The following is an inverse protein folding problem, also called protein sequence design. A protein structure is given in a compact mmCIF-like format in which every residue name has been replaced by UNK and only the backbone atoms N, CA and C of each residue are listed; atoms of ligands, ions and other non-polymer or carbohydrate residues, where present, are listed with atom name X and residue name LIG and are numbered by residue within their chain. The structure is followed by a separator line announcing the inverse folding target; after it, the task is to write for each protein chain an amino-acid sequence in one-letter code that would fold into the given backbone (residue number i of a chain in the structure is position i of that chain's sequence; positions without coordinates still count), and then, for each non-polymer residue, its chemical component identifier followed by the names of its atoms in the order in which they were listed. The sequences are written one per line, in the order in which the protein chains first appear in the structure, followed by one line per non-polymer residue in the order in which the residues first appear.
data_IF_288291615089
#
_entry.id   IF_288291615089
#
_cell.length_a   1.000
_cell.length_b   1.000
_cell.length_c   1.000
_cell.angle_alpha   90.00
_cell.angle_beta   90.00
_cell.angle_gamma   90.00
#
_symmetry.space_group_name_H-M   'P 1'
#
loop_
_entity.id
_entity.type
_entity.pdbx_description
1 polymer ?
#
# COMPACT_ATOMS: atom_id res chain seq x y z
N UNK A 1 -19.40 8.70 -8.47
CA UNK A 1 -20.07 9.18 -7.23
C UNK A 1 -19.35 9.25 -6.26
N UNK A 2 -19.03 10.42 -5.37
CA UNK A 2 -18.24 10.22 -4.06
C UNK A 2 -18.81 9.37 -2.71
N UNK A 3 -18.15 8.60 -2.11
CA UNK A 3 -18.56 8.43 -0.73
C UNK A 3 -17.57 8.79 0.27
N UNK A 4 -18.41 9.27 0.69
CA UNK A 4 -18.06 9.86 2.23
C UNK A 4 -18.28 9.87 3.72
N UNK A 5 -17.60 8.92 4.20
CA UNK A 5 -17.45 8.45 5.87
C UNK A 5 -17.00 9.63 6.79
N UNK A 6 -18.40 9.78 7.89
CA UNK A 6 -18.17 10.61 8.59
C UNK A 6 -18.18 9.83 9.88
N UNK A 7 -17.01 9.80 11.03
CA UNK A 7 -16.65 9.19 12.37
C UNK A 7 -16.96 7.45 12.23
N UNK A 8 -17.10 7.05 11.49
CA UNK A 8 -17.42 5.72 11.28
C UNK A 8 -16.55 4.97 12.12
N UNK A 9 -17.39 4.06 13.13
CA UNK A 9 -16.56 3.31 14.44
C UNK A 9 -18.12 2.19 13.72
N UNK A 10 -17.01 1.20 14.05
CA UNK A 10 -17.68 -0.51 14.36
C UNK A 10 -16.73 -1.03 15.54
N UNK A 11 -17.88 -1.62 16.39
CA UNK A 11 -17.52 -2.70 17.98
C UNK A 11 -17.95 -3.74 18.47
N UNK A 12 -17.12 -4.66 18.17
CA UNK A 12 -17.65 -6.47 18.23
C UNK A 12 -17.84 -6.37 19.75
N UNK A 13 -18.11 -6.76 20.52
CA UNK A 13 -18.16 -7.40 21.85
C UNK A 13 -17.00 -5.86 22.93
N UNK A 14 -16.01 -6.46 22.94
CA UNK A 14 -15.08 -5.46 23.41
C UNK A 14 -13.82 -4.44 22.56
N UNK A 15 -14.19 -5.40 20.86
CA UNK A 15 -13.00 -4.94 20.44
C UNK A 15 -13.59 -3.32 18.95
N UNK A 16 -12.84 -2.68 18.83
CA UNK A 16 -13.26 -1.65 18.43
C UNK A 16 -12.24 -2.37 17.05
N UNK A 17 -12.64 -2.51 15.93
CA UNK A 17 -12.50 -2.73 14.28
C UNK A 17 -12.35 -1.61 13.45
N UNK A 18 -13.21 -0.88 13.81
CA UNK A 18 -12.60 0.35 13.19
C UNK A 18 -13.19 1.56 14.20
N UNK A 19 -12.32 2.68 14.43
CA UNK A 19 -12.48 3.53 15.21
C UNK A 19 -12.57 5.04 14.36
N UNK A 20 -13.63 5.34 15.01
CA UNK A 20 -14.05 6.66 14.23
C UNK A 20 -13.57 7.45 12.69
N UNK A 21 -13.57 6.90 11.87
CA UNK A 21 -12.99 7.20 10.13
C UNK A 21 -13.70 7.77 9.82
N UNK A 22 -12.67 8.59 8.95
CA UNK A 22 -13.35 10.32 8.32
C UNK A 22 -12.76 10.41 7.48
N UNK A 23 -13.44 9.92 5.55
CA UNK A 23 -12.57 10.29 4.95
C UNK A 23 -14.00 10.46 3.41
N UNK A 24 -12.98 10.56 2.13
CA UNK A 24 -14.24 10.94 1.55
C UNK A 24 -13.20 10.39 -0.02
N UNK A 25 -13.85 9.27 -0.64
CA UNK A 25 -13.15 9.17 -2.20
C UNK A 25 -14.22 9.25 -2.88
N UNK A 26 -13.32 9.98 -4.18
CA UNK A 26 -13.94 10.58 -5.02
C UNK A 26 -15.15 9.85 -6.36
N UNK A 27 -15.47 9.98 -7.23
CA UNK A 27 -16.07 9.70 -7.85
C UNK A 27 -14.89 9.28 -9.05
N UNK A 28 -14.97 7.61 -9.48
CA UNK A 28 -14.15 7.49 -10.50
C UNK A 28 -12.85 7.21 -9.69
N UNK A 29 -12.81 7.21 -8.61
CA UNK A 29 -11.00 7.01 -7.97
C UNK A 29 -11.29 5.32 -7.43
N UNK A 30 -9.83 4.73 -7.63
CA UNK A 30 -9.39 3.52 -6.91
C UNK A 30 -9.12 3.77 -5.57
N UNK A 31 -9.34 3.45 -4.48
CA UNK A 31 -8.95 3.60 -3.42
C UNK A 31 -8.38 2.17 -2.85
N UNK A 32 -6.99 1.75 -1.98
CA UNK A 32 -6.92 0.91 -1.67
C UNK A 32 -6.82 0.89 -0.06
N UNK A 33 -7.47 0.15 0.93
CA UNK A 33 -7.55 -0.86 1.95
C UNK A 33 -6.41 -1.15 2.34
N UNK A 34 -5.83 -0.95 2.99
CA UNK A 34 -3.71 -1.53 2.84
C UNK A 34 -3.81 -1.62 4.71
N UNK A 35 -2.88 -2.33 5.07
CA UNK A 35 -2.64 -3.15 6.67
C UNK A 35 -2.43 -4.34 6.85
N UNK A 36 -2.18 -4.64 8.05
CA UNK A 36 -1.49 -5.78 8.67
C UNK A 36 -3.34 -6.56 8.76
N UNK A 37 -3.03 -7.98 8.91
CA UNK A 37 -4.04 -8.86 9.13
C UNK A 37 -4.98 -8.30 10.59
N UNK A 38 -6.14 -8.10 10.96
CA UNK A 38 -7.11 -7.35 11.66
C UNK A 38 -7.20 -6.12 12.00
N UNK A 39 -6.48 -5.07 11.23
CA UNK A 39 -6.36 -3.68 11.23
C UNK A 39 -7.79 -2.85 11.16
N UNK A 40 -8.98 -3.81 10.40
CA UNK A 40 -10.41 -2.94 10.21
C UNK A 40 -10.33 -2.76 8.62
N UNK A 41 -9.89 -3.52 8.03
CA UNK A 41 -9.80 -3.42 6.35
C UNK A 41 -11.31 -4.21 6.13
N UNK A 42 -11.42 -5.18 6.04
CA UNK A 42 -12.81 -6.09 5.56
C UNK A 42 -13.95 -5.76 6.41
N UNK A 43 -13.79 -5.52 7.61
CA UNK A 43 -15.28 -4.80 8.53
C UNK A 43 -15.19 -3.36 7.74
N UNK A 44 -14.74 -2.21 7.49
CA UNK A 44 -14.88 -1.37 6.72
C UNK A 44 -15.54 -1.38 5.72
N UNK A 45 -14.72 -2.35 4.49
CA UNK A 45 -15.93 -3.06 3.32
C UNK A 45 -16.89 -3.40 3.60
N UNK A 46 -16.94 -4.49 4.82
CA UNK A 46 -18.10 -5.11 4.81
C UNK A 46 -19.53 -3.69 5.68
N UNK A 47 -18.97 -2.95 6.11
CA UNK A 47 -20.13 -1.54 6.60
C UNK A 47 -19.84 -0.96 5.33
N UNK A 48 -19.10 -0.79 4.25
CA UNK A 48 -19.44 0.23 3.18
C UNK A 48 -20.60 -0.88 2.26
N UNK A 49 -20.45 -2.11 2.43
CA UNK A 49 -21.52 -2.61 1.67
C UNK A 49 -22.75 -3.06 2.15
N UNK A 50 -23.03 -2.38 3.12
CA UNK A 50 -24.44 -2.51 4.41
C UNK A 50 -24.40 -3.96 4.91
N UNK A 51 -23.44 -4.63 4.57
CA UNK A 51 -23.85 -6.34 5.55
C UNK A 51 -23.60 -6.20 7.06
N UNK A 52 -22.84 -4.79 6.98
CA UNK A 52 -22.76 -4.65 8.40
C UNK A 52 -23.43 -3.54 8.59
N UNK A 53 -24.18 -3.08 10.01
CA UNK A 53 -24.65 -1.97 10.84
C UNK A 53 -23.22 -1.17 11.44
N UNK A 54 -22.77 0.35 10.94
CA UNK A 54 -21.81 0.87 12.48
C UNK A 54 -22.38 1.37 13.63
N UNK A 55 -21.72 0.83 14.80
CA UNK A 55 -22.20 1.21 16.01
C UNK A 55 -22.34 2.88 16.18
N UNK A 56 -21.40 3.81 15.51
CA UNK A 56 -21.73 5.34 15.25
C UNK A 56 -20.82 5.37 14.10
N UNK A 57 -21.14 6.79 13.93
CA UNK A 57 -20.80 7.89 12.50
C UNK A 57 -21.93 7.29 11.13
N UNK A 58 -21.44 7.72 9.88
CA UNK A 58 -22.71 8.26 9.00
C UNK A 58 -21.58 7.57 7.51
N UNK A 59 -22.27 6.54 6.32
CA UNK A 59 -21.56 6.45 5.42
C UNK A 59 -22.86 7.04 4.21
N UNK A 60 -22.25 7.97 3.16
CA UNK A 60 -22.96 8.65 2.60
C UNK A 60 -22.70 8.34 0.69
N UNK A 61 -23.55 8.26 0.62
CA UNK A 61 -23.29 7.90 -1.35
C UNK A 61 -23.54 8.70 -2.45
N UNK A 62 -22.69 9.70 -2.65
CA UNK A 62 -22.91 10.82 -3.20
C UNK A 62 -24.13 11.91 -1.98
N UNK A 63 -25.15 12.36 -2.22
CA UNK A 63 -26.11 12.87 -1.11
C UNK A 63 -26.51 12.34 -0.33
N UNK A 64 -26.68 11.00 -0.61
CA UNK A 64 -27.56 10.19 0.02
C UNK A 64 -27.22 9.21 1.02
N UNK A 65 -27.85 9.46 2.21
CA UNK A 65 -27.04 8.93 3.57
C UNK A 65 -27.83 6.88 3.37
N UNK A 66 -26.67 5.77 3.18
CA UNK A 66 -26.80 4.45 3.41
C UNK A 66 -26.62 3.85 4.25
N UNK A 67 -26.26 4.67 5.77
CA UNK A 67 -25.90 3.99 6.90
C UNK A 67 -26.62 2.90 7.46
N UNK A 68 -28.03 3.16 7.21
CA UNK A 68 -28.76 2.03 7.49
C UNK A 68 -29.41 0.90 6.40
N UNK A 69 -29.22 1.62 5.16
CA UNK A 69 -29.72 1.23 3.78
C UNK A 69 -29.04 -0.59 3.81
N UNK A 70 -29.81 -1.74 3.21
CA UNK A 70 -29.65 -2.79 3.36
C UNK A 70 -28.61 -2.88 1.81
N UNK A 71 -27.43 -3.98 2.00
CA UNK A 71 -26.48 -4.01 0.84
C UNK A 71 -27.17 -4.14 -0.38
N UNK A 72 -28.71 -4.61 -0.88
CA UNK A 72 -29.25 -4.52 -1.94
C UNK A 72 -29.59 -3.42 -2.62
N UNK A 73 -29.83 -2.42 -1.74
CA UNK A 73 -30.38 -1.13 -1.88
C UNK A 73 -29.14 -0.13 -2.11
N UNK A 74 -27.87 -0.13 -1.87
CA UNK A 74 -26.65 0.37 -1.81
C UNK A 74 -26.32 0.73 -3.31
N UNK A 75 -26.70 0.12 -4.42
CA UNK A 75 -26.39 -0.07 -5.76
C UNK A 75 -24.75 -0.60 -6.04
N UNK A 76 -24.18 -1.53 -4.78
CA UNK A 76 -22.92 -1.59 -5.02
C UNK A 76 -22.43 -3.12 -5.80
N UNK A 77 -21.84 -3.43 -6.40
CA UNK A 77 -21.20 -4.76 -6.64
C UNK A 77 -20.02 -5.53 -5.83
N UNK A 78 -20.02 -6.47 -5.69
CA UNK A 78 -19.02 -6.76 -4.40
C UNK A 78 -18.40 -7.93 -5.39
N UNK A 79 -16.73 -8.26 -5.27
CA UNK A 79 -16.27 -9.29 -4.90
C UNK A 79 -15.68 -10.04 -3.84
N UNK A 80 -16.05 -10.98 -3.51
CA UNK A 80 -15.28 -11.52 -2.16
C UNK A 80 -13.82 -12.72 -2.64
N UNK A 81 -12.82 -12.70 -1.42
CA UNK A 81 -11.81 -13.35 -1.67
C UNK A 81 -12.04 -14.23 -2.15
N UNK A 82 -12.98 -15.51 -1.84
CA UNK A 82 -13.18 -16.60 -2.39
C UNK A 82 -13.62 -16.68 -3.59
N UNK A 83 -14.23 -15.79 -4.58
CA UNK A 83 -14.72 -15.40 -5.56
C UNK A 83 -16.41 -15.30 -5.37
N UNK A 84 -16.69 -16.52 -4.76
CA UNK A 84 -18.15 -16.88 -4.00
C UNK A 84 -19.32 -17.37 -5.34
N UNK A 85 -18.26 -17.95 -6.29
CA UNK A 85 -18.82 -18.35 -7.57
C UNK A 85 -20.27 -19.74 -7.55
N UNK A 86 -21.22 -19.81 -8.05
CA UNK A 86 -21.94 -20.55 -7.45
C UNK A 86 -21.81 -22.20 -8.20
N UNK A 87 -21.21 -22.92 -7.62
CA UNK A 87 -20.30 -24.06 -8.57
C UNK A 87 -21.02 -25.05 -8.97
N UNK A 88 -22.42 -24.89 -8.97
CA UNK A 88 -23.43 -25.79 -9.86
C UNK A 88 -23.72 -24.99 -11.25
N UNK A 89 -23.63 -23.36 -11.21
CA UNK A 89 -24.24 -22.90 -12.71
C UNK A 89 -23.15 -22.87 -13.30
N UNK A 90 -23.04 -22.47 -14.69
CA UNK A 90 -22.64 -22.03 -15.55
C UNK A 90 -21.42 -20.79 -15.77
N UNK A 91 -20.39 -20.18 -16.04
CA UNK A 91 -20.31 -18.56 -16.03
C UNK A 91 -21.54 -18.21 -16.51
N UNK A 92 -21.84 -18.04 -17.49
CA UNK A 92 -23.40 -17.35 -17.76
C UNK A 92 -24.41 -17.21 -16.57
N UNK A 93 -24.23 -17.90 -16.35
CA UNK A 93 -25.51 -17.95 -15.37
C UNK A 93 -25.16 -17.63 -14.16
N UNK A 94 -23.83 -17.85 -13.91
CA UNK A 94 -23.19 -16.91 -13.15
C UNK A 94 -23.66 -15.60 -12.89
N UNK A 95 -22.73 -15.13 -13.99
CA UNK A 95 -22.95 -13.47 -14.77
C UNK A 95 -24.20 -13.17 -14.38
N UNK A 96 -25.21 -14.20 -15.14
CA UNK A 96 -26.90 -13.95 -14.98
C UNK A 96 -27.60 -13.88 -13.58
N UNK A 97 -27.26 -14.26 -12.59
CA UNK A 97 -27.94 -14.59 -11.71
C UNK A 97 -28.53 -13.30 -10.67
N UNK A 98 -27.46 -12.09 -10.62
CA UNK A 98 -28.18 -10.68 -9.91
C UNK A 98 -28.75 -10.10 -10.84
N UNK A 99 -29.10 -10.20 -12.18
CA UNK A 99 -30.19 -9.93 -12.86
C UNK A 99 -31.42 -10.36 -12.38
N UNK A 100 -31.20 -11.75 -12.69
CA UNK A 100 -32.84 -12.66 -12.33
C UNK A 100 -33.39 -12.58 -11.13
N UNK A 101 -32.18 -12.28 -9.58
CA UNK A 101 -33.08 -11.86 -8.56
C UNK A 101 -33.92 -10.23 -8.68
N UNK A 102 -32.98 -9.87 -9.62
CA UNK A 102 -33.81 -8.32 -9.71
C UNK A 102 -35.35 -8.51 -11.08
N UNK A 103 -35.60 -9.60 -11.07
CA UNK A 103 -36.46 -10.22 -12.32
C UNK A 103 -36.64 -9.55 -13.64
N UNK A 104 -35.71 -9.33 -14.18
CA UNK A 104 -35.10 -8.84 -15.26
C UNK A 104 -35.64 -10.14 -16.50
N UNK A 105 -35.90 -9.37 -17.66
CA UNK A 105 -36.39 -10.31 -18.74
C UNK A 105 -35.17 -11.37 -19.38
N UNK A 106 -35.28 -12.25 -19.43
CA UNK A 106 -34.17 -13.49 -19.78
C UNK A 106 -33.46 -12.84 -20.49
N UNK A 107 -33.81 -12.41 -21.63
CA UNK A 107 -33.15 -11.97 -22.92
C UNK A 107 -32.46 -10.90 -22.46
N UNK A 108 -32.33 -9.55 -21.93
CA UNK A 108 -32.00 -8.92 -21.97
C UNK A 108 -30.36 -9.04 -20.38
N UNK A 109 -31.55 -10.26 -19.42
CA UNK A 109 -30.15 -10.53 -18.19
C UNK A 109 -28.80 -11.15 -19.19
N UNK A 110 -29.22 -12.05 -20.38
CA UNK A 110 -28.34 -13.39 -20.98
C UNK A 110 -27.43 -11.91 -22.26
N UNK A 111 -27.85 -10.96 -23.05
CA UNK A 111 -27.08 -9.83 -23.23
C UNK A 111 -26.15 -9.09 -22.37
N UNK A 112 -26.75 -8.47 -21.07
CA UNK A 112 -25.72 -7.78 -20.66
C UNK A 112 -24.73 -8.99 -20.26
N UNK A 113 -25.17 -10.12 -19.65
CA UNK A 113 -24.09 -10.90 -19.47
C UNK A 113 -23.15 -11.32 -20.29
N UNK A 114 -23.09 -11.58 -21.12
CA UNK A 114 -22.28 -11.80 -22.38
C UNK A 114 -21.71 -10.37 -22.59
N UNK A 115 -22.17 -9.12 -22.60
CA UNK A 115 -21.40 -7.96 -22.87
C UNK A 115 -20.52 -7.98 -21.68
N UNK A 116 -21.00 -7.97 -20.23
CA UNK A 116 -20.07 -7.96 -19.33
C UNK A 116 -18.83 -9.00 -19.20
N UNK A 117 -19.21 -10.72 -19.82
CA UNK A 117 -18.32 -11.62 -20.06
C UNK A 117 -17.08 -11.41 -21.01
N UNK A 118 -17.04 -10.57 -22.11
CA UNK A 118 -16.62 -9.79 -23.21
C UNK A 118 -15.85 -8.64 -22.97
N UNK A 119 -16.31 -7.93 -22.09
CA UNK A 119 -15.40 -7.06 -21.33
C UNK A 119 -14.30 -7.31 -20.44
N UNK A 120 -14.16 -8.32 -19.51
CA UNK A 120 -13.51 -9.11 -18.88
C UNK A 120 -12.80 -10.57 -19.79
N UNK A 121 -13.15 -10.47 -20.67
CA UNK A 121 -12.63 -11.41 -22.09
C UNK A 121 -12.95 -13.19 -21.51
N UNK A 122 -14.02 -13.48 -20.95
CA UNK A 122 -14.20 -14.59 -21.14
C UNK A 122 -15.33 -14.91 -21.96
N UNK A 123 -15.98 -14.63 -22.56
CA UNK A 123 -16.89 -14.65 -23.55
C UNK A 123 -17.08 -16.23 -24.33
N UNK A 124 -15.41 -16.64 -24.52
CA UNK A 124 -15.66 -18.18 -24.51
C UNK A 124 -15.67 -19.20 -23.53
N UNK A 125 -16.03 -19.04 -22.41
CA UNK A 125 -16.08 -19.57 -21.49
C UNK A 125 -17.20 -19.91 -20.73
N UNK A 126 -18.52 -19.11 -21.64
CA UNK A 126 -19.81 -18.89 -21.42
C UNK A 126 -20.93 -20.21 -20.52
N UNK A 127 -20.12 -21.26 -21.31
CA UNK A 127 -21.09 -22.51 -20.91
C UNK A 127 -20.16 -23.54 -19.56
N UNK A 128 -18.98 -22.89 -19.52
CA UNK A 128 -18.43 -24.00 -18.40
C UNK A 128 -19.34 -23.63 -17.02
N UNK A 129 -18.42 -24.73 -15.86
CA UNK A 129 -18.51 -24.42 -14.53
C UNK A 129 -17.49 -23.94 -14.01
N UNK A 130 -17.54 -23.32 -12.66
CA UNK A 130 -16.60 -22.89 -11.71
C UNK A 130 -15.60 -24.02 -11.80
N UNK A 131 -15.73 -24.85 -11.39
CA UNK A 131 -14.71 -26.32 -11.23
C UNK A 131 -13.92 -26.83 -12.27
N UNK A 132 -14.12 -25.90 -13.96
CA UNK A 132 -13.69 -26.28 -14.97
C UNK A 132 -12.83 -24.65 -15.09
N UNK A 133 -12.49 -24.05 -14.31
CA UNK A 133 -11.81 -22.49 -14.69
C UNK A 133 -10.28 -22.42 -13.49
N UNK A 134 -9.39 -22.02 -14.29
CA UNK A 134 -8.31 -21.46 -13.52
C UNK A 134 -8.63 -20.29 -12.02
N UNK A 135 -7.52 -20.29 -11.48
CA UNK A 135 -8.27 -18.86 -10.45
C UNK A 135 -8.12 -17.30 -10.99
N UNK A 136 -7.76 -17.18 -12.00
CA UNK A 136 -7.85 -16.00 -12.63
C UNK A 136 -8.76 -15.82 -13.46
N UNK A 137 -9.87 -17.12 -14.04
CA UNK A 137 -10.84 -17.18 -14.59
C UNK A 137 -12.22 -16.95 -13.91
N UNK A 138 -12.30 -17.41 -12.73
CA UNK A 138 -13.13 -17.77 -11.18
C UNK A 138 -13.08 -16.19 -11.18
N UNK A 139 -12.17 -15.67 -11.10
CA UNK A 139 -12.09 -13.72 -10.39
C UNK A 139 -12.66 -12.94 -11.68
N UNK A 140 -12.38 -13.18 -13.14
CA UNK A 140 -12.98 -12.37 -14.13
C UNK A 140 -14.81 -12.97 -14.15
N UNK A 141 -14.83 -13.92 -14.03
CA UNK A 141 -16.40 -14.24 -13.64
C UNK A 141 -16.98 -13.29 -12.64
N UNK A 142 -16.20 -13.08 -11.17
CA UNK A 142 -16.56 -12.70 -9.81
C UNK A 142 -17.03 -11.01 -9.97
N UNK A 143 -15.94 -10.48 -11.00
CA UNK A 143 -16.12 -9.47 -11.57
C UNK A 143 -17.39 -9.37 -12.27
N UNK A 144 -17.03 -9.97 -13.30
CA UNK A 144 -18.24 -9.58 -14.39
C UNK A 144 -19.89 -10.13 -13.71
N UNK A 145 -20.03 -11.12 -12.83
CA UNK A 145 -20.96 -10.88 -11.96
C UNK A 145 -20.92 -9.85 -11.06
N UNK A 146 -20.04 -8.96 -10.64
CA UNK A 146 -20.34 -8.05 -9.42
C UNK A 146 -20.68 -6.70 -10.39
N UNK A 147 -20.41 -6.63 -11.86
CA UNK A 147 -20.55 -5.58 -12.82
C UNK A 147 -21.79 -5.35 -13.60
N UNK A 148 -22.37 -6.46 -13.72
CA UNK A 148 -23.74 -6.74 -14.57
C UNK A 148 -24.81 -5.95 -14.22
N UNK A 149 -25.03 -6.06 -13.06
CA UNK A 149 -25.93 -5.26 -12.54
C UNK A 149 -25.68 -3.49 -12.89
N UNK A 150 -24.31 -3.04 -13.22
CA UNK A 150 -24.39 -1.43 -13.76
C UNK A 150 -24.39 -0.68 -12.29
N UNK A 151 -23.48 -1.61 -10.94
CA UNK A 151 -22.94 -0.59 -9.61
C UNK A 151 -22.64 0.79 -9.88
N UNK A 152 -22.82 1.76 -8.77
CA UNK A 152 -21.94 2.74 -8.85
C UNK A 152 -20.85 2.93 -8.27
N UNK A 153 -20.32 1.40 -7.42
CA UNK A 153 -19.16 1.01 -6.05
C UNK A 153 -19.01 -0.31 -6.86
N UNK A 154 -17.61 -0.47 -7.19
CA UNK A 154 -17.08 -1.64 -6.61
C UNK A 154 -16.20 -1.89 -5.51
N UNK A 155 -16.68 -3.28 -4.31
CA UNK A 155 -15.95 -3.68 -3.97
C UNK A 155 -15.23 -4.53 -3.95
N UNK A 156 -14.11 -4.57 -3.76
CA UNK A 156 -13.22 -5.93 -3.87
C UNK A 156 -12.19 -6.13 -2.77
N UNK A 157 -12.58 -7.27 -2.19
CA UNK A 157 -12.11 -7.88 -0.77
C UNK A 157 -10.98 -8.92 -1.35
N UNK A 158 -10.19 -8.18 -1.19
CA UNK A 158 -8.45 -9.52 -1.49
C UNK A 158 -8.52 -10.44 -2.69
N UNK A 159 -9.03 -9.95 -3.67
CA UNK A 159 -9.64 -10.61 -4.83
C UNK A 159 -7.79 -11.09 -5.33
N UNK A 160 -6.84 -11.30 -5.23
CA UNK A 160 -5.79 -11.47 -6.13
C UNK A 160 -5.32 -11.99 -4.80
N UNK A 161 -5.59 -12.87 -3.61
CA UNK A 161 -5.27 -13.17 -2.61
C UNK A 161 -4.67 -15.49 -3.09
N UNK A 162 -5.73 -15.45 -3.50
CA UNK A 162 -5.75 -16.93 -4.26
C UNK A 162 -4.84 -16.97 -5.55
N UNK A 163 -4.11 -16.01 -6.22
CA UNK A 163 -3.68 -16.65 -7.23
C UNK A 163 -1.80 -16.24 -6.93
N UNK A 164 -1.42 -16.91 -8.00
CA UNK A 164 -0.07 -16.75 -8.28
C UNK A 164 0.87 -15.74 -8.59
N UNK A 165 1.90 -15.66 -8.44
CA UNK A 165 2.48 -14.17 -8.22
C UNK A 165 2.50 -13.66 -9.80
N UNK A 166 2.42 -14.42 -10.87
CA UNK A 166 1.98 -14.13 -12.53
C UNK A 166 0.79 -13.73 -12.73
N UNK A 167 0.19 -14.41 -12.12
CA UNK A 167 -1.49 -14.32 -12.75
C UNK A 167 -2.14 -13.35 -11.96
N UNK A 168 -1.47 -12.98 -10.35
CA UNK A 168 -1.60 -11.65 -9.66
C UNK A 168 -0.94 -10.85 -10.55
N UNK A 169 -0.05 -10.37 -10.97
CA UNK A 169 0.25 -9.07 -11.84
C UNK A 169 -0.70 -8.99 -13.17
N UNK A 170 -0.98 -10.03 -14.07
CA UNK A 170 -2.30 -9.84 -14.77
C UNK A 170 -3.54 -9.44 -14.20
N UNK A 171 -3.75 -10.27 -12.97
CA UNK A 171 -5.19 -9.95 -13.18
C UNK A 171 -5.03 -8.42 -11.99
N UNK A 172 -4.09 -7.86 -11.58
CA UNK A 172 -4.09 -6.61 -11.12
C UNK A 172 -4.20 -5.46 -12.65
N UNK A 173 -3.16 -5.45 -13.85
CA UNK A 173 -3.46 -4.42 -14.61
C UNK A 173 -5.00 -4.63 -15.30
N UNK A 174 -5.46 -6.00 -15.12
CA UNK A 174 -6.75 -6.30 -15.96
C UNK A 174 -8.01 -5.43 -14.87
N UNK A 175 -7.76 -5.60 -13.65
CA UNK A 175 -8.99 -4.84 -12.58
C UNK A 175 -8.74 -3.04 -12.76
N UNK A 176 -7.41 -2.89 -12.92
CA UNK A 176 -7.49 -1.14 -13.38
C UNK A 176 -7.96 -0.64 -14.83
N UNK A 177 -7.35 -1.64 -15.80
CA UNK A 177 -8.13 -1.38 -16.95
C UNK A 177 -9.40 -1.62 -16.83
N UNK A 178 -10.26 -2.48 -16.48
CA UNK A 178 -12.01 -2.09 -15.81
C UNK A 178 -12.33 -1.35 -15.30
N UNK A 179 -11.35 -0.93 -14.27
CA UNK A 179 -12.00 0.13 -13.46
C UNK A 179 -11.76 1.84 -14.25
N UNK A 180 -10.80 1.97 -15.06
CA UNK A 180 -10.44 2.82 -15.75
C UNK A 180 -11.91 2.86 -17.21
N UNK A 181 -11.92 1.85 -17.51
CA UNK A 181 -12.88 1.73 -18.72
C UNK A 181 -14.18 2.57 -18.76
N UNK A 182 -14.75 1.85 -17.11
CA UNK A 182 -16.05 2.14 -16.66
C UNK A 182 -16.09 3.60 -16.24
N UNK A 183 -15.31 3.63 -15.45
CA UNK A 183 -15.04 5.39 -14.51
C UNK A 183 -16.31 4.85 -13.55
N UNK A 184 -16.04 3.49 -12.91
CA UNK A 184 -16.06 3.07 -11.72
C UNK A 184 -15.94 3.31 -10.46
N UNK A 185 -16.03 4.06 -9.10
CA UNK A 185 -15.23 4.10 -7.90
C UNK A 185 -14.92 2.63 -6.79
N UNK A 186 -14.33 2.46 -7.15
CA UNK A 186 -13.94 1.42 -6.38
C UNK A 186 -12.97 1.08 -5.28
N UNK A 187 -13.24 0.38 -4.21
CA UNK A 187 -12.60 0.21 -3.18
C UNK A 187 -11.70 -1.24 -3.15
N UNK A 188 -10.27 -1.39 -3.04
CA UNK A 188 -9.67 -2.71 -2.78
C UNK A 188 -9.17 -2.56 -2.05
N UNK A 189 -9.50 -3.81 -1.34
CA UNK A 189 -8.78 -4.48 0.61
C UNK A 189 -7.71 -5.39 -0.25
N UNK A 190 -6.50 -4.88 0.66
CA UNK A 190 -5.12 -6.27 0.65
C UNK A 190 -4.51 -5.85 1.32
N UNK A 191 -3.52 -6.84 2.04
CA UNK A 191 -2.44 -6.90 3.12
C UNK A 191 -1.03 -6.84 1.87
N UNK A 192 -0.96 -6.87 0.86
CA UNK A 192 0.17 -6.92 0.03
C UNK A 192 0.56 -5.51 -0.23
N UNK A 193 1.54 -4.96 0.17
CA UNK A 193 1.85 -3.32 -0.81
C UNK A 193 2.49 -3.50 -1.62
N UNK A 194 2.76 -3.93 -2.59
CA UNK A 194 2.86 -4.24 -4.25
C UNK A 194 1.25 -3.88 -5.03
N UNK A 195 0.54 -4.61 -4.69
CA UNK A 195 -0.85 -4.58 -5.08
C UNK A 195 -1.75 -3.10 -4.88
N UNK A 196 -1.48 -2.31 -3.40
CA UNK A 196 -1.74 -1.20 -3.39
C UNK A 196 -1.13 -0.19 -4.01
N UNK A 197 -0.18 -0.33 -3.94
CA UNK A 197 0.95 1.29 -4.25
C UNK A 197 0.92 1.19 -6.23
N UNK A 198 0.85 -0.17 -6.59
CA UNK A 198 0.73 -0.26 -8.00
C UNK A 198 -0.48 -0.08 -8.75
N UNK A 199 -1.86 -0.70 -7.92
CA UNK A 199 -2.96 -0.20 -8.88
C UNK A 199 -3.70 1.23 -8.78
N UNK A 200 -3.71 1.85 -7.32
CA UNK A 200 -4.38 2.63 -6.90
C UNK A 200 -4.33 3.92 -6.90
N UNK A 201 -5.07 4.98 -6.97
CA UNK A 201 -4.86 6.53 -6.92
C UNK A 201 -4.48 6.96 -5.52
N UNK A 202 -4.84 6.20 -4.48
CA UNK A 202 -4.65 6.87 -3.20
C UNK A 202 -4.35 5.32 -2.42
N UNK A 203 -3.92 5.20 -1.24
CA UNK A 203 -3.99 4.16 -0.49
C UNK A 203 -4.15 4.84 0.67
N UNK A 204 -5.34 3.86 1.30
CA UNK A 204 -5.65 4.23 3.12
C UNK A 204 -4.69 3.26 3.78
N UNK A 205 -3.26 3.93 4.25
CA UNK A 205 -2.95 2.54 5.02
C UNK A 205 -3.32 2.39 6.38
N UNK A 206 -4.23 1.49 7.32
CA UNK A 206 -4.81 1.06 8.47
C UNK A 206 -3.77 0.47 9.41
N UNK A 207 -4.23 0.76 11.01
CA UNK A 207 -3.61 -0.32 12.16
C UNK A 207 -4.57 0.15 13.03
N UNK A 208 -4.56 -0.97 13.85
CA UNK A 208 -5.44 -0.99 14.77
C UNK A 208 -7.40 0.35 14.61
N UNK A 209 -7.56 -0.50 13.43
CA UNK A 209 -8.88 0.37 13.36
C UNK A 209 -8.92 1.65 12.63
N UNK A 210 -7.85 1.97 13.01
CA UNK A 210 -7.64 3.85 12.26
C UNK A 210 -6.66 3.95 11.36
N UNK A 211 -7.19 4.77 10.40
CA UNK A 211 -5.94 5.32 9.15
C UNK A 211 -4.69 6.09 9.65
N UNK A 212 -3.58 5.40 9.39
CA UNK A 212 -2.33 6.11 9.94
C UNK A 212 -1.78 7.08 8.55
N UNK A 213 -1.98 6.74 7.39
CA UNK A 213 -1.85 7.65 5.98
C UNK A 213 -3.08 7.41 5.04
N UNK A 214 -3.40 8.43 4.60
CA UNK A 214 -4.14 8.58 3.61
C UNK A 214 -3.62 9.27 2.36
N UNK A 215 -2.74 9.06 1.25
CA UNK A 215 -2.46 9.31 0.19
C UNK A 215 -2.38 9.14 -1.13
N UNK A 216 -1.73 9.25 -2.29
CA UNK A 216 -1.23 9.14 -3.66
C UNK A 216 0.26 8.22 -3.12
N UNK A 217 0.27 6.71 -3.80
CA UNK A 217 1.10 6.21 -3.27
C UNK A 217 2.47 6.03 -3.55
N UNK A 218 3.09 7.14 -3.83
CA UNK A 218 4.28 7.84 -4.18
C UNK A 218 4.27 8.58 -3.19
N UNK A 219 3.62 9.26 -2.64
CA UNK A 219 3.35 10.08 -1.62
C UNK A 219 3.62 9.21 -0.24
N UNK A 220 2.95 8.41 -0.26
CA UNK A 220 2.92 7.99 1.15
C UNK A 220 4.41 6.56 1.43
N UNK A 221 5.20 6.60 0.01
CA UNK A 221 6.29 5.74 -0.10
C UNK A 221 7.91 6.94 0.57
N UNK A 222 7.93 8.16 -0.28
CA UNK A 222 8.36 8.88 0.21
C UNK A 222 8.54 9.95 1.29
N UNK A 223 7.35 9.87 1.75
CA UNK A 223 6.57 10.93 2.68
C UNK A 223 6.13 10.27 3.99
N UNK A 224 6.31 9.09 4.71
CA UNK A 224 5.41 8.55 5.26
C UNK A 224 5.28 9.12 6.63
N UNK A 225 3.94 9.39 6.75
CA UNK A 225 3.64 10.36 8.29
C UNK A 225 3.98 10.16 9.50
N UNK A 226 4.36 8.72 9.70
CA UNK A 226 4.92 8.27 11.08
C UNK A 226 6.22 6.57 10.87
N UNK A 227 6.46 6.54 11.81
CA UNK A 227 7.67 5.09 11.64
C UNK A 227 6.76 4.17 11.21
N UNK A 228 5.69 3.49 11.78
CA UNK A 228 4.49 2.52 11.33
C UNK A 228 4.70 2.94 9.42
N UNK A 229 4.19 3.39 9.76
CA UNK A 229 4.06 3.86 7.50
C UNK A 229 5.19 3.00 7.08
N UNK A 230 6.15 4.11 8.00
CA UNK A 230 7.93 3.76 6.86
C UNK A 230 8.10 2.40 7.01
N UNK A 231 7.81 2.23 7.96
CA UNK A 231 8.59 0.48 8.59
C UNK A 231 7.05 -0.58 7.70
N UNK A 232 6.18 -0.24 7.38
CA UNK A 232 5.11 -1.37 6.81
C UNK A 232 5.55 -1.69 5.55
N UNK A 233 5.91 -0.10 4.69
CA UNK A 233 6.34 -0.06 3.23
C UNK A 233 7.83 0.11 2.66
N UNK A 234 7.79 -0.86 2.27
CA UNK A 234 9.28 -1.94 1.26
C UNK A 234 9.67 -2.67 1.59
N UNK A 235 10.50 -3.23 0.60
CA UNK A 235 10.73 -5.02 1.05
C UNK A 235 12.33 -4.58 0.24
N UNK A 236 13.49 -4.70 1.39
CA UNK A 236 13.26 -4.93 2.70
C UNK A 236 12.79 -3.42 3.82
N UNK A 237 12.29 -3.99 4.93
CA UNK A 237 12.08 -2.61 5.57
C UNK A 237 12.62 -1.47 5.71
N UNK A 238 12.68 -0.81 5.94
CA UNK A 238 13.74 0.46 6.33
C UNK A 238 13.73 0.44 7.36
N UNK A 239 15.64 0.55 7.17
CA UNK A 239 16.44 0.19 8.91
C UNK A 239 15.97 1.85 9.51
N UNK A 240 16.03 1.22 10.87
CA UNK A 240 15.32 2.29 11.98
C UNK A 240 16.38 2.22 12.95
N UNK A 241 16.98 4.01 13.05
CA UNK A 241 18.04 3.72 14.45
C UNK A 241 17.78 4.73 15.26
N UNK A 242 17.99 4.47 16.58
CA UNK A 242 18.16 5.91 17.47
C UNK A 242 19.49 6.53 17.43
N UNK A 243 19.25 7.38 16.99
CA UNK A 243 20.08 9.00 17.46
C UNK A 243 20.20 9.93 18.40
N UNK A 244 21.56 9.95 19.44
CA UNK A 244 20.92 11.13 20.38
C UNK A 244 22.19 12.07 19.88
N UNK A 245 21.99 13.37 19.90
CA UNK A 245 22.59 14.67 19.69
C UNK A 245 23.75 14.88 20.29
N UNK A 246 25.13 14.69 19.94
CA UNK A 246 26.36 15.02 20.26
C UNK A 246 26.63 16.42 20.84
N UNK A 247 27.95 16.25 21.81
CA UNK A 247 28.52 17.61 22.49
C UNK A 247 29.00 18.54 21.29
N UNK A 248 29.46 17.74 20.44
CA UNK A 248 30.00 18.50 19.42
C UNK A 248 28.70 19.03 18.03
N UNK A 249 28.85 20.18 17.66
CA UNK A 249 27.78 20.82 17.31
C UNK A 249 27.42 20.22 15.93
N UNK A 250 26.24 20.08 15.51
CA UNK A 250 25.40 19.40 14.02
C UNK A 250 26.14 17.92 13.91
N UNK A 251 26.64 17.66 14.86
CA UNK A 251 26.63 15.92 14.90
C UNK A 251 26.01 15.19 16.02
N UNK A 252 25.82 13.75 15.72
CA UNK A 252 24.67 12.97 15.75
C UNK A 252 25.45 11.45 16.60
N UNK A 253 25.19 10.40 17.41
CA UNK A 253 25.50 9.58 17.80
C UNK A 253 24.95 8.25 17.59
N UNK A 254 25.29 7.20 17.02
CA UNK A 254 24.21 5.75 16.82
C UNK A 254 23.63 5.99 18.75
N UNK A 255 22.87 5.16 19.26
CA UNK A 255 22.53 4.80 20.64
C UNK A 255 23.90 3.29 20.61
N UNK A 256 24.23 3.53 21.52
CA UNK A 256 25.39 2.37 21.99
C UNK A 256 26.82 2.69 21.00
N UNK A 257 27.28 3.38 20.22
CA UNK A 257 28.16 4.09 19.73
C UNK A 257 28.39 5.29 20.21
N UNK A 258 30.16 5.26 20.29
CA UNK A 258 31.29 6.40 20.41
C UNK A 258 31.21 7.07 19.30
N UNK A 259 31.05 6.40 17.91
CA UNK A 259 31.00 7.26 16.70
C UNK A 259 30.25 8.38 16.40
N UNK A 260 30.50 9.35 16.47
CA UNK A 260 29.69 10.29 15.79
C UNK A 260 29.04 9.77 14.00
N UNK A 261 28.22 10.33 13.51
CA UNK A 261 27.62 10.31 12.50
C UNK A 261 27.46 11.87 11.52
N UNK A 262 27.76 11.69 10.49
CA UNK A 262 27.82 13.16 9.25
C UNK A 262 26.21 12.83 8.71
N UNK A 263 25.14 13.19 9.02
CA UNK A 263 24.22 13.40 8.33
C UNK A 263 23.98 14.42 7.58
N UNK A 264 23.98 14.46 6.47
CA UNK A 264 23.98 15.40 5.30
C UNK A 264 22.74 16.45 5.54
N UNK A 265 21.47 15.68 6.23
CA UNK A 265 20.29 16.66 6.42
C UNK A 265 20.16 16.21 8.26
N UNK A 266 19.90 17.31 9.07
CA UNK A 266 19.23 17.48 10.54
C UNK A 266 18.36 16.77 10.73
N UNK A 267 17.75 16.78 11.81
CA UNK A 267 16.46 16.67 12.29
C UNK A 267 16.41 17.99 13.28
N UNK A 268 15.32 18.56 13.81
CA UNK A 268 14.93 19.34 14.67
C UNK A 268 15.80 19.63 15.99
N UNK A 269 16.35 21.06 16.01
CA UNK A 269 18.01 21.21 17.02
C UNK A 269 17.23 21.09 18.36
N UNK A 270 15.90 21.28 18.78
CA UNK A 270 15.60 21.15 20.12
C UNK A 270 15.35 19.50 20.32
N UNK A 271 15.37 18.24 19.76
CA UNK A 271 15.73 17.25 20.40
C UNK A 271 16.87 16.56 20.19
N UNK A 272 16.66 15.82 21.94
CA UNK A 272 18.08 15.15 22.12
C UNK A 272 18.10 13.93 21.57
N UNK A 273 16.90 12.89 21.53
CA UNK A 273 16.75 11.34 20.60
C UNK A 273 16.08 12.09 19.56
N UNK A 274 16.11 11.12 18.46
CA UNK A 274 15.26 10.91 17.46
C UNK A 274 15.56 9.96 17.17
N UNK A 275 14.75 8.91 15.83
CA UNK A 275 14.44 7.98 14.96
C UNK A 275 15.11 8.26 13.72
N UNK A 276 16.19 7.86 13.37
CA UNK A 276 16.66 7.76 12.15
C UNK A 276 15.97 6.83 10.99
N UNK A 277 15.32 6.73 10.30
CA UNK A 277 14.87 6.14 9.02
C UNK A 277 15.88 6.34 7.67
N UNK A 278 16.41 4.88 6.97
CA UNK A 278 17.19 4.99 5.91
C UNK A 278 16.62 3.75 5.59
N UNK A 279 16.29 4.24 3.81
CA UNK A 279 15.70 2.69 3.54
C UNK A 279 16.94 2.26 2.77
N UNK A 280 16.49 0.33 2.34
CA UNK A 280 18.14 -0.37 2.16
C UNK A 280 18.33 0.23 0.48
N UNK A 281 17.50 0.69 -0.50
CA UNK A 281 17.79 1.02 -1.64
C UNK A 281 18.22 2.32 -1.59
N UNK A 282 18.48 2.77 -0.78
CA UNK A 282 18.66 4.55 -0.59
C UNK A 282 20.38 4.45 -0.01
N UNK A 283 20.50 3.59 0.15
CA UNK A 283 21.90 3.61 0.94
C UNK A 283 23.14 3.07 -0.22
N UNK A 284 24.35 3.35 -0.45
CA UNK A 284 25.01 2.72 -0.93
C UNK A 284 26.73 3.23 -0.10
N UNK A 285 27.59 1.39 -1.09
CA UNK A 285 28.80 1.59 -0.56
C UNK A 285 29.42 2.90 -0.97
N UNK A 286 30.09 3.54 0.29
CA UNK A 286 30.68 5.11 -0.09
C UNK A 286 32.35 4.97 0.57
N UNK A 287 33.49 5.26 0.37
CA UNK A 287 34.45 5.26 0.67
C UNK A 287 35.02 6.63 1.01
N UNK A 288 34.38 7.87 0.39
CA UNK A 288 34.59 9.34 0.64
C UNK A 288 34.20 9.89 1.77
N UNK A 289 32.64 9.27 1.71
CA UNK A 289 31.72 10.39 2.76
C UNK A 289 30.66 9.09 3.43
N UNK A 290 31.46 8.18 4.32
CA UNK A 290 30.22 7.66 4.96
C UNK A 290 29.38 7.81 5.89
N UNK A 291 28.25 7.54 6.29
CA UNK A 291 27.25 8.35 7.16
C UNK A 291 28.00 7.21 8.52
N UNK A 292 28.56 5.85 8.03
CA UNK A 292 28.94 5.31 8.86
C UNK A 292 30.01 3.68 8.28
N UNK A 293 30.47 3.08 9.59
CA UNK A 293 31.23 2.20 8.77
C UNK A 293 30.49 0.68 9.65
N UNK A 294 30.73 -0.42 8.89
CA UNK A 294 29.95 -1.82 9.35
C UNK A 294 30.72 -2.79 8.48
N UNK A 295 30.64 -4.28 8.99
CA UNK A 295 31.27 -5.28 8.94
C UNK A 295 30.01 -6.37 7.95
N UNK A 296 30.29 -6.77 6.80
CA UNK A 296 29.32 -7.37 5.92
C UNK A 296 29.04 -8.62 6.79
N UNK A 297 28.00 -9.21 7.10
CA UNK A 297 27.40 -10.12 8.04
C UNK A 297 26.81 -11.00 7.25
N UNK A 298 26.34 -10.95 6.26
CA UNK A 298 25.36 -11.92 5.17
C UNK A 298 25.24 -10.90 3.92
N UNK A 299 25.30 -11.50 2.78
CA UNK A 299 24.95 -11.15 1.41
C UNK A 299 23.70 -11.99 0.83
N UNK A 300 23.20 -11.65 0.12
CA UNK A 300 21.94 -12.44 -0.48
C UNK A 300 21.80 -11.73 -1.97
N UNK A 301 22.20 -12.31 -2.91
CA UNK A 301 21.37 -12.17 -4.66
C UNK A 301 20.19 -12.27 -4.49
N UNK A 302 19.18 -11.13 -5.28
CA UNK A 302 17.94 -11.04 -5.67
C UNK A 302 17.66 -10.56 -6.98
N UNK A 303 17.85 -11.26 -7.93
CA UNK A 303 17.87 -11.27 -9.26
C UNK A 303 18.72 -10.27 -9.47
N UNK A 304 18.83 -8.69 -9.88
CA UNK A 304 19.35 -7.41 -10.26
C UNK A 304 20.23 -7.28 -9.21
N UNK A 305 19.58 -6.99 -7.61
CA UNK A 305 20.24 -6.56 -6.54
C UNK A 305 20.21 -7.96 -5.98
N UNK A 306 21.65 -7.20 -4.85
CA UNK A 306 22.33 -7.62 -4.08
C UNK A 306 21.97 -7.15 -2.30
N UNK A 307 21.31 -7.57 -2.09
CA UNK A 307 21.08 -8.03 -0.60
C UNK A 307 22.45 -7.64 0.42
N UNK A 308 22.54 -6.43 1.02
CA UNK A 308 23.66 -6.80 2.25
C UNK A 308 23.11 -6.36 3.61
N UNK A 309 23.71 -7.23 4.97
CA UNK A 309 23.75 -6.81 5.97
C UNK A 309 25.02 -6.61 6.43
N UNK A 310 24.91 -5.35 7.47
CA UNK A 310 25.84 -5.05 7.82
C UNK A 310 25.57 -4.90 9.53
N UNK A 311 26.59 -5.30 9.93
CA UNK A 311 26.60 -5.42 11.70
C UNK A 311 27.58 -3.20 11.79
N UNK A 312 26.61 -2.50 12.54
CA UNK A 312 26.94 -1.52 12.16
C UNK A 312 26.99 -1.36 13.95
N UNK A 313 27.91 -1.19 15.08
CA UNK A 313 27.82 -1.22 16.06
C UNK A 313 27.07 -2.42 16.60
N UNK A 314 26.29 -2.10 17.89
CA UNK A 314 24.98 -2.87 18.30
C UNK A 314 24.18 -3.26 17.55
N UNK A 315 23.92 -2.50 16.23
CA UNK A 315 22.66 -2.53 15.10
C UNK A 315 23.02 -3.32 13.38
N UNK A 316 22.03 -3.72 13.18
CA UNK A 316 22.20 -4.31 11.79
C UNK A 316 21.78 -3.39 10.77
N UNK A 317 22.25 -3.12 9.45
CA UNK A 317 21.81 -2.48 8.88
C UNK A 317 21.44 -3.25 7.52
N UNK A 318 20.77 -3.10 6.58
CA UNK A 318 20.39 -3.22 5.10
C UNK A 318 20.71 -2.58 4.64
N UNK A 319 21.18 -2.68 3.05
CA UNK A 319 21.89 -2.56 2.34
C UNK A 319 21.26 -3.01 0.57
N UNK A 320 20.70 -2.57 -0.17
CA UNK A 320 21.04 -3.14 -1.90
C UNK A 320 21.45 -2.51 -2.74
N UNK A 321 22.66 -3.18 -2.77
CA UNK A 321 24.01 -2.63 -3.96
C UNK A 321 23.86 -2.83 -4.95
N UNK A 322 24.97 -2.39 -6.20
CA UNK A 322 25.01 -3.51 -7.37
C UNK A 322 25.64 -4.43 -7.23
N UNK A 323 24.82 -5.94 -7.92
CA UNK A 323 25.55 -7.34 -7.85
C UNK A 323 26.85 -7.62 -8.67
N UNK A 324 27.02 -6.15 -9.33
CA UNK A 324 28.55 -6.06 -9.82
C UNK A 324 29.77 -5.69 -8.70
N UNK A 325 29.60 -5.17 -7.77
CA UNK A 325 30.23 -5.01 -6.90
C UNK A 325 30.91 -6.51 -6.09
N UNK A 326 31.94 -6.60 -5.90
CA UNK A 326 32.95 -7.59 -5.12
C UNK A 326 32.71 -7.52 -3.68
N UNK A 327 31.90 -8.01 -3.26
CA UNK A 327 31.62 -8.09 -1.58
C UNK A 327 32.35 -9.23 -0.93
N UNK A 328 32.53 -9.97 0.15
CA UNK A 328 32.91 -10.94 0.64
C UNK A 328 31.91 -10.64 2.24
N UNK A 329 31.91 -11.56 2.30
CA UNK A 329 31.42 -11.78 4.45
C UNK A 329 32.46 -11.52 5.02
N UNK A 330 32.62 -10.51 6.00
CA UNK A 330 33.48 -10.36 6.69
C UNK A 330 34.36 -8.87 6.50
N UNK A 331 34.20 -8.23 5.43
CA UNK A 331 34.56 -6.97 4.70
C UNK A 331 33.89 -6.06 5.36
N UNK A 332 35.03 -4.63 5.67
CA UNK A 332 34.03 -3.55 6.26
C UNK A 332 34.11 -2.30 5.43
N UNK A 333 33.10 -2.13 5.11
CA UNK A 333 32.94 -0.80 3.76
C UNK A 333 32.70 0.08 4.89
N UNK A 334 32.22 1.12 4.58
CA UNK A 334 31.24 2.65 4.48
C UNK A 334 30.18 2.83 3.80
N UNK A 335 29.04 2.80 4.68
CA UNK A 335 27.86 3.58 4.14
C UNK A 335 27.10 5.05 3.62
N UNK A 336 27.01 5.61 2.50
CA UNK A 336 26.84 6.62 1.88
C UNK A 336 24.87 6.82 2.02
N UNK A 337 24.23 7.67 1.84
CA UNK A 337 22.89 8.11 2.12
C UNK A 337 22.76 9.48 1.04
N UNK A 338 21.67 9.11 -0.02
CA UNK A 338 21.57 10.70 -0.31
C UNK A 338 20.37 11.51 0.65
N UNK A 339 20.99 13.04 0.62
CA UNK A 339 20.70 13.89 1.32
C UNK A 339 18.49 14.01 2.11
N UNK A 340 18.07 13.74 -0.07
CA UNK A 340 16.70 13.37 0.42
C UNK A 340 16.55 12.44 1.01
N UNK A 341 16.75 11.11 1.08
CA UNK A 341 16.27 9.75 1.54
C UNK A 341 16.22 9.81 2.75
N UNK A 342 16.58 10.81 3.73
CA UNK A 342 16.45 10.59 4.96
C UNK A 342 15.15 11.09 5.58
N UNK A 343 14.73 9.80 7.04
CA UNK A 343 13.81 10.34 7.51
C UNK A 343 13.82 10.72 8.70
N UNK A 344 13.01 11.26 9.68
CA UNK A 344 13.29 11.42 11.33
C UNK A 344 11.83 11.57 11.50
N UNK A 345 12.03 10.89 12.73
CA UNK A 345 10.71 10.21 13.52
C UNK A 345 11.13 10.66 14.92
N UNK A 346 10.06 11.09 15.55
CA UNK A 346 9.75 11.34 17.05
C UNK A 346 9.89 9.89 17.98
N UNK A 347 10.60 9.99 18.75
CA UNK A 347 10.86 8.80 19.53
C UNK A 347 9.94 8.45 20.22
N UNK A 348 9.26 9.14 20.73
CA UNK A 348 7.79 8.72 21.70
C UNK A 348 6.69 7.84 21.00
N UNK A 349 6.29 9.16 20.34
CA UNK A 349 4.94 8.62 19.33
C UNK A 349 5.39 8.46 17.75
N UNK A 350 6.70 8.47 17.50
CA UNK A 350 6.79 7.90 15.87
C UNK A 350 6.23 8.57 14.81
N UNK A 351 5.68 9.76 15.20
CA UNK A 351 5.15 11.33 14.04
C UNK A 351 6.34 11.52 13.51
N UNK A 352 6.60 11.93 11.79
CA UNK A 352 7.73 11.86 11.25
C UNK A 352 8.10 13.74 11.68
N UNK A 353 9.53 13.79 11.70
CA UNK A 353 9.89 15.66 11.54
C UNK A 353 10.43 15.87 10.27
N UNK A 354 10.18 17.05 10.46
CA UNK A 354 10.42 18.30 9.02
C UNK A 354 12.34 17.82 9.03
N UNK A 355 12.82 18.27 7.93
CA UNK A 355 14.34 18.11 7.34
C UNK A 355 14.59 19.33 7.72
N UNK A 356 15.90 19.54 8.76
CA UNK A 356 16.38 21.16 8.93
C UNK A 356 17.14 21.26 7.40
N UNK A 357 17.50 21.98 6.66
CA UNK A 357 18.39 22.17 6.21
C UNK A 357 19.89 22.86 6.87
N UNK A 358 21.18 22.09 6.38
CA UNK A 358 22.13 22.28 7.39
C UNK A 358 22.47 24.25 6.04
N UNK A 359 22.44 25.23 7.19
CA UNK A 359 22.55 26.71 6.87
C UNK A 359 24.38 26.29 6.14
N UNK A 360 24.37 26.56 4.37
CA UNK A 360 24.99 27.29 3.31
C UNK A 360 26.41 26.11 3.86
N UNK A 361 26.85 25.64 2.91
CA UNK A 361 27.89 24.87 2.77
C UNK A 361 28.03 25.86 1.36
N UNK A 362 28.62 26.86 1.29
CA UNK A 362 29.55 27.59 -0.03
C UNK A 362 30.14 26.73 -0.77
N UNK A 363 29.03 26.11 -2.09
CA UNK A 363 30.00 26.00 -3.38
C UNK A 363 31.17 26.22 -2.90
N UNK A 364 32.51 25.75 -3.01
CA UNK A 364 33.67 26.65 -3.63
C UNK A 364 33.38 26.60 -4.94
N UNK A 365 33.03 27.70 -5.81
CA UNK A 365 32.86 27.83 -7.38
C UNK A 365 34.54 27.42 -7.86
N UNK A 366 35.24 26.24 -8.34
CA UNK A 366 36.07 25.98 -9.05
C UNK A 366 36.38 26.91 -9.57
N UNK A 367 37.05 27.95 -9.32
CA UNK A 367 37.46 29.55 -11.14
C UNK A 367 38.28 28.10 -12.08
N UNK A 368 37.83 27.99 -13.04
CA UNK A 368 38.49 27.43 -14.61
C UNK A 368 39.17 28.66 -14.56
N UNK A 369 40.04 29.62 -14.46
CA UNK A 369 40.88 30.46 -15.26
C UNK A 369 40.94 29.94 -16.78
N UNK A 370 40.38 30.50 -17.30
CA UNK A 370 40.29 30.59 -19.33
C UNK A 370 41.76 31.62 -19.29
N UNK A 371 42.81 30.72 -19.74
CA UNK A 371 43.98 31.24 -20.13
C UNK A 371 44.32 30.56 -21.84
N UNK A 372 43.69 31.83 -22.11
CA UNK A 372 44.16 32.04 -23.90
C UNK A 372 44.64 30.59 -24.86
#
# INVERSE_FOLDING_TARGET
MDIRIDQLSMVFDKTTAVREMTTTIKDGELVSLLGPSGCGKSTTLMLLSGLYKPTSGTIYFGDKDVTKLDAEKRGIGMVFQNYALYPHLSVLKNIMFPLKMQKAPKKEAETRAKEMADLVQIGHLLDRKPGQLSGGQQQRVAIARALVKKPNVLLLDEPLSNLDARLRLEMREEIRRIQQEIGITAIFVTHDQEEALSISDRVMLMKDGIIQQESAPQNMYKKPENEFVASFLGNPPINLMTITKSKVADSYRLEDMDQTIDLPALPPTELQTVRLGIRAEDLYISEDNPIFHGKIIHIETIGRDTLIRMQVGGITVRALVDPNQQLQIGDIHGLGVHHESIHYFHQDHGKRLPLQKRGGMRHAKTNVEEHA
#
